data_IF_322227413242
#
_entry.id   IF_322227413242
#
_cell.length_a   1.000
_cell.length_b   1.000
_cell.length_c   1.000
_cell.angle_alpha   90.00
_cell.angle_beta   90.00
_cell.angle_gamma   90.00
#
_symmetry.space_group_name_H-M   'P 1'
#
loop_
_entity.id
_entity.type
_entity.pdbx_description
1 polymer ?
#
# COMPACT_ATOMS: atom_id res chain seq x y z
N UNK A 1 -1.08 -10.55 16.24
CA UNK A 1 -1.06 -11.53 15.30
C UNK A 1 -0.87 -10.97 13.66
N UNK A 2 0.20 -11.76 13.02
CA UNK A 2 0.18 -11.30 11.79
C UNK A 2 -0.02 -12.86 10.65
N UNK A 3 -0.81 -12.04 9.45
CA UNK A 3 -1.44 -12.70 8.38
C UNK A 3 -0.25 -13.74 7.55
N UNK A 4 -1.20 -14.26 6.84
CA UNK A 4 0.02 -15.31 5.83
C UNK A 4 0.90 -15.16 5.36
N UNK A 5 0.89 -13.54 4.81
CA UNK A 5 2.10 -13.99 3.89
C UNK A 5 3.50 -13.06 4.68
N UNK A 6 3.13 -12.63 5.94
CA UNK A 6 4.59 -11.86 6.74
C UNK A 6 5.59 -12.89 7.52
N UNK A 7 5.08 -14.19 7.53
CA UNK A 7 5.73 -15.14 8.01
C UNK A 7 7.10 -15.66 7.00
N UNK A 8 6.11 -15.82 5.18
CA UNK A 8 6.68 -16.14 4.17
C UNK A 8 8.11 -15.07 3.70
N UNK A 9 7.54 -13.77 3.81
CA UNK A 9 8.46 -12.44 3.64
C UNK A 9 9.68 -12.40 4.69
N UNK A 10 9.35 -12.62 5.81
CA UNK A 10 10.45 -13.09 6.99
C UNK A 10 11.72 -14.09 6.45
N UNK A 11 10.82 -14.89 6.25
CA UNK A 11 11.46 -16.47 5.69
C UNK A 11 12.31 -15.73 4.52
N UNK A 12 11.96 -15.28 3.84
CA UNK A 12 13.08 -15.45 2.64
C UNK A 12 13.97 -13.86 2.71
N UNK A 13 13.35 -13.09 2.98
CA UNK A 13 13.85 -11.50 2.99
C UNK A 13 14.36 -10.83 4.56
N UNK A 14 14.19 -11.52 5.76
CA UNK A 14 14.28 -11.45 7.21
C UNK A 14 15.88 -11.42 7.26
N UNK A 15 16.22 -10.06 7.54
CA UNK A 15 18.03 -9.38 7.58
C UNK A 15 18.66 -10.30 6.60
N UNK A 16 18.21 -10.54 5.42
CA UNK A 16 19.10 -11.86 4.75
C UNK A 16 19.65 -10.67 3.38
N UNK A 17 19.36 -9.20 3.04
CA UNK A 17 19.59 -8.74 1.99
C UNK A 17 19.81 -7.13 2.39
N UNK A 18 20.80 -6.50 2.18
CA UNK A 18 20.71 -4.95 2.89
C UNK A 18 20.07 -4.05 1.90
N UNK A 19 19.31 -4.44 1.12
CA UNK A 19 18.43 -3.33 0.18
C UNK A 19 17.08 -3.91 0.49
N UNK A 20 16.93 -5.09 0.88
CA UNK A 20 15.29 -5.46 1.27
C UNK A 20 15.76 -5.34 3.12
N UNK A 21 15.09 -4.05 3.57
CA UNK A 21 14.70 -3.83 4.79
C UNK A 21 13.68 -4.69 5.61
N UNK A 22 13.53 -5.91 5.30
CA UNK A 22 12.70 -6.45 6.11
C UNK A 22 12.76 -6.77 7.12
N UNK A 23 12.39 -6.72 8.46
CA UNK A 23 12.73 -7.13 9.79
C UNK A 23 11.80 -7.63 10.67
N UNK A 24 11.61 -8.88 11.80
CA UNK A 24 10.76 -9.20 12.20
C UNK A 24 10.73 -8.77 13.28
N UNK A 25 11.67 -8.04 14.08
CA UNK A 25 11.87 -6.81 15.08
C UNK A 25 12.81 -5.93 14.43
N UNK A 26 12.19 -4.66 14.26
CA UNK A 26 13.59 -3.60 13.75
C UNK A 26 14.47 -3.65 15.20
N UNK A 27 16.15 -3.66 14.77
CA UNK A 27 17.10 -3.66 15.70
C UNK A 27 17.05 -2.22 16.59
N UNK A 28 17.39 -2.26 17.43
CA UNK A 28 17.19 -0.72 18.40
C UNK A 28 18.35 -0.12 18.45
N UNK A 29 19.33 -0.47 17.61
CA UNK A 29 20.48 0.23 17.25
C UNK A 29 19.88 1.56 16.06
N UNK A 30 18.72 0.72 15.27
CA UNK A 30 18.59 1.48 14.08
C UNK A 30 16.76 2.27 14.53
N UNK A 31 16.41 1.82 15.38
CA UNK A 31 14.82 2.45 15.99
C UNK A 31 15.49 3.16 16.61
N UNK A 32 16.74 3.70 17.43
CA UNK A 32 17.44 4.96 18.15
C UNK A 32 17.80 6.40 16.75
N UNK A 33 18.52 5.74 15.67
CA UNK A 33 19.08 6.66 14.45
C UNK A 33 17.94 7.37 13.96
N UNK A 34 16.57 6.24 13.56
CA UNK A 34 15.48 6.35 12.26
C UNK A 34 14.38 5.75 13.09
N UNK A 35 13.23 7.38 13.40
CA UNK A 35 11.75 6.13 13.89
C UNK A 35 10.91 6.39 12.14
N UNK A 36 10.09 5.07 12.71
CA UNK A 36 9.13 4.48 11.41
C UNK A 36 8.78 5.89 10.03
N UNK A 37 8.86 6.71 10.72
CA UNK A 37 8.08 7.76 9.47
C UNK A 37 9.30 7.65 8.43
N UNK A 38 10.79 8.15 9.12
CA UNK A 38 12.05 8.28 8.33
C UNK A 38 12.11 7.28 7.93
N UNK A 39 12.04 5.60 8.45
CA UNK A 39 12.02 4.86 7.21
C UNK A 39 10.93 4.44 6.24
N UNK A 40 10.15 5.23 6.41
CA UNK A 40 9.17 4.95 5.04
C UNK A 40 9.23 5.87 4.03
N UNK A 41 9.56 7.22 4.54
CA UNK A 41 10.08 8.26 3.55
C UNK A 41 11.39 8.23 2.89
N UNK A 42 12.08 7.32 3.51
CA UNK A 42 13.29 6.79 2.92
C UNK A 42 13.29 5.69 1.97
N UNK A 43 12.51 4.98 1.96
CA UNK A 43 12.02 3.58 1.31
C UNK A 43 11.41 3.95 -0.14
N UNK A 44 12.15 3.31 -1.11
CA UNK A 44 11.53 3.18 -2.48
C UNK A 44 9.85 2.52 -2.73
N UNK A 45 10.07 1.65 -2.53
CA UNK A 45 9.06 0.27 -2.07
C UNK A 45 8.53 0.34 -0.55
N UNK A 46 7.40 0.47 -0.11
CA UNK A 46 6.67 -0.44 1.15
C UNK A 46 5.93 -1.25 0.57
N UNK A 47 6.12 -2.40 1.90
CA UNK A 47 5.71 -3.90 1.50
C UNK A 47 4.28 -3.99 2.23
N UNK A 48 3.78 -3.69 1.92
CA UNK A 48 2.42 -3.95 2.07
C UNK A 48 1.55 -5.03 1.81
N UNK A 49 2.07 -6.61 3.07
CA UNK A 49 1.19 -7.74 2.85
C UNK A 49 0.06 -8.30 3.55
N UNK A 50 -0.66 -8.69 2.97
CA UNK A 50 -2.14 -9.25 3.41
C UNK A 50 -1.97 -9.54 5.14
N UNK A 51 -2.94 -9.04 5.63
CA UNK A 51 -2.90 -9.29 7.06
C UNK A 51 -4.47 -10.37 6.92
N UNK A 52 -4.40 -10.58 8.70
CA UNK A 52 -5.96 -11.48 8.52
C UNK A 52 -7.01 -10.19 8.34
N UNK A 53 -6.88 -9.10 8.61
CA UNK A 53 -7.87 -8.32 8.62
C UNK A 53 -8.03 -7.82 6.96
N UNK A 54 -9.34 -7.58 6.92
CA UNK A 54 -9.36 -7.16 5.58
C UNK A 54 -9.15 -5.41 5.36
N UNK A 55 -8.71 -5.14 6.06
CA UNK A 55 -7.71 -3.91 6.53
C UNK A 55 -6.58 -3.56 6.50
N UNK A 56 -5.62 -2.72 5.50
CA UNK A 56 -4.15 -3.35 5.95
C UNK A 56 -3.51 -1.44 5.90
N UNK A 57 -3.44 -0.69 7.63
CA UNK A 57 -2.79 0.34 7.93
C UNK A 57 -1.81 0.83 7.17
N UNK A 58 -1.17 -0.05 6.68
CA UNK A 58 0.05 0.19 6.14
C UNK A 58 0.07 0.43 4.48
N UNK A 59 -1.35 0.24 3.83
CA UNK A 59 -1.26 0.74 2.60
C UNK A 59 -1.66 2.17 2.55
N UNK A 60 -2.56 2.66 3.53
CA UNK A 60 -2.67 4.62 3.92
C UNK A 60 -1.37 4.87 4.18
N UNK A 61 -0.36 4.68 4.86
CA UNK A 61 0.70 4.40 5.84
C UNK A 61 1.70 5.16 4.77
N UNK A 62 1.78 4.28 3.47
CA UNK A 62 2.74 4.09 2.27
C UNK A 62 2.34 5.27 1.60
N UNK A 63 1.11 5.26 1.37
CA UNK A 63 0.41 6.53 1.06
C UNK A 63 1.04 7.90 1.47
N UNK A 64 1.15 7.86 2.83
CA UNK A 64 0.97 9.01 3.89
C UNK A 64 2.50 9.26 3.57
N UNK A 65 3.42 8.74 3.29
CA UNK A 65 4.43 9.08 3.83
C UNK A 65 4.91 8.86 2.05
N UNK A 66 4.09 8.90 0.77
CA UNK A 66 4.92 9.08 -0.29
C UNK A 66 5.83 8.35 -0.75
N UNK A 67 5.70 6.78 -0.06
CA UNK A 67 6.30 5.48 -0.40
C UNK A 67 5.40 4.97 -1.14
N UNK A 68 5.79 4.01 -2.37
CA UNK A 68 5.35 3.25 -3.35
C UNK A 68 4.82 2.08 -2.80
N UNK A 69 3.51 1.96 -2.32
CA UNK A 69 3.13 0.76 -1.86
C UNK A 69 3.03 -0.63 -3.08
N UNK A 70 4.27 -1.69 -2.42
CA UNK A 70 3.63 -3.09 -2.92
C UNK A 70 2.93 -3.72 -2.12
N UNK A 71 1.69 -4.00 -3.20
CA UNK A 71 0.32 -4.73 -1.81
C UNK A 71 0.91 -6.05 -2.61
N UNK A 72 0.91 -7.22 -1.37
CA UNK A 72 1.38 -8.23 -1.57
C UNK A 72 -0.07 -9.78 -0.99
N UNK A 73 -1.07 -9.50 -1.95
CA UNK A 73 -2.14 -10.01 -1.81
C UNK A 73 -2.92 -10.78 -3.39
N UNK A 74 -3.71 -12.18 -3.13
CA UNK A 74 -4.18 -12.54 -4.36
C UNK A 74 -5.35 -12.73 -4.10
N UNK A 75 -6.35 -12.14 -3.23
CA UNK A 75 -7.18 -11.40 -3.43
C UNK A 75 -8.13 -10.77 -2.41
N UNK A 76 -7.40 -9.11 -2.89
CA UNK A 76 -7.48 -7.72 -1.76
C UNK A 76 -8.40 -6.98 -2.84
N UNK A 77 -9.25 -6.52 -2.54
CA UNK A 77 -9.76 -5.30 -2.94
C UNK A 77 -9.44 -4.17 -2.08
N UNK A 78 -8.53 -2.88 -3.66
CA UNK A 78 -8.29 -1.66 -2.71
C UNK A 78 -9.42 -0.69 -2.54
N UNK A 79 -8.60 -0.37 -1.61
CA UNK A 79 -9.84 1.22 -0.83
C UNK A 79 -9.84 1.87 -2.29
N UNK A 80 -11.08 2.12 -2.23
CA UNK A 80 -11.37 3.67 -3.46
C UNK A 80 -10.98 3.15 -4.99
N UNK A 81 -11.30 1.89 -4.76
CA UNK A 81 -10.98 0.73 -6.30
C UNK A 81 -12.22 1.26 -7.98
N UNK A 82 -12.98 1.39 -7.54
CA UNK A 82 -13.93 2.25 -7.86
C UNK A 82 -14.07 3.88 -8.68
N UNK A 83 -12.82 4.35 -8.24
CA UNK A 83 -12.10 5.58 -8.35
C UNK A 83 -10.59 5.83 -8.31
N UNK A 84 -10.43 5.17 -8.33
CA UNK A 84 -8.80 5.05 -8.37
C UNK A 84 -8.05 4.31 -9.12
N UNK A 85 -7.13 4.54 -9.82
CA UNK A 85 -6.35 3.35 -10.83
C UNK A 85 -5.01 3.04 -10.14
N UNK A 86 -5.01 1.98 -9.44
CA UNK A 86 -4.20 1.67 -8.53
C UNK A 86 -2.56 0.77 -9.02
N UNK A 87 -2.81 0.80 -10.56
CA UNK A 87 -1.78 0.54 -11.53
C UNK A 87 -0.89 1.56 -11.41
N UNK A 88 -1.54 3.29 -11.74
CA UNK A 88 -0.81 4.37 -11.95
C UNK A 88 0.36 4.29 -10.44
N UNK A 89 -0.24 3.66 -9.44
CA UNK A 89 0.57 4.41 -8.60
C UNK A 89 1.26 3.23 -6.86
N UNK A 90 0.94 2.25 -7.77
CA UNK A 90 1.41 0.65 -6.98
C UNK A 90 2.34 -0.09 -7.87
N UNK A 91 2.48 -1.23 -7.06
CA UNK A 91 2.88 -2.60 -7.65
C UNK A 91 2.38 -3.73 -6.74
N UNK A 92 1.32 -4.37 -7.65
CA UNK A 92 0.45 -6.29 -6.90
C UNK A 92 1.71 -7.08 -7.24
N UNK A 93 1.90 -7.79 -6.29
CA UNK A 93 2.65 -8.69 -6.60
C UNK A 93 1.78 -10.09 -5.90
N UNK A 94 1.35 -10.99 -6.54
CA UNK A 94 1.24 -12.53 -5.71
C UNK A 94 1.57 -13.28 -4.88
N UNK A 95 1.47 -13.94 -4.01
CA UNK A 95 1.71 -14.28 -3.02
C UNK A 95 3.02 -15.20 -2.67
N UNK A 96 2.72 -15.89 -3.88
CA UNK A 96 3.85 -17.24 -4.50
C UNK A 96 4.75 -16.41 -4.96
N UNK A 97 5.04 -15.42 -5.13
CA UNK A 97 6.22 -14.32 -5.88
C UNK A 97 7.16 -13.50 -5.20
N UNK A 98 6.12 -13.67 -3.70
CA UNK A 98 7.63 -13.10 -2.38
C UNK A 98 9.02 -13.89 -2.74
N UNK A 99 9.32 -14.77 -2.93
CA UNK A 99 10.54 -15.15 -2.83
C UNK A 99 11.27 -14.43 -4.46
N UNK A 100 11.02 -13.89 -5.20
CA UNK A 100 11.08 -12.88 -6.20
C UNK A 100 10.90 -11.94 -6.36
N UNK A 101 10.70 -11.21 -4.98
CA UNK A 101 10.40 -10.04 -5.01
C UNK A 101 11.20 -8.83 -5.23
N UNK A 102 12.56 -8.92 -4.70
CA UNK A 102 14.01 -7.93 -5.03
C UNK A 102 13.36 -8.15 -6.52
N UNK A 103 13.64 -9.24 -7.40
CA UNK A 103 13.74 -9.16 -8.86
C UNK A 103 12.89 -8.12 -9.35
N UNK A 104 11.31 -9.04 -8.99
CA UNK A 104 10.55 -7.99 -9.43
C UNK A 104 10.53 -6.53 -9.56
N UNK A 105 11.03 -5.94 -8.30
CA UNK A 105 10.96 -4.45 -7.51
C UNK A 105 12.04 -3.51 -8.92
N UNK A 106 13.28 -4.57 -8.77
CA UNK A 106 14.33 -3.85 -9.63
C UNK A 106 14.13 -3.84 -11.09
N UNK A 107 13.06 -4.78 -11.56
CA UNK A 107 12.92 -4.55 -12.93
C UNK A 107 11.91 -3.49 -13.83
N UNK A 108 11.70 -2.62 -12.58
CA UNK A 108 10.49 -1.75 -12.89
C UNK A 108 11.32 -0.43 -13.20
N UNK A 109 11.52 0.20 -14.97
CA UNK A 109 12.29 1.14 -14.86
C UNK A 109 12.43 2.35 -14.08
N UNK A 110 13.42 3.09 -13.68
CA UNK A 110 13.35 4.46 -12.83
C UNK A 110 12.08 5.05 -12.81
N UNK A 111 12.09 5.65 -14.96
CA UNK A 111 11.45 6.26 -15.17
C UNK A 111 9.56 6.06 -14.41
N UNK A 112 9.53 4.85 -14.29
CA UNK A 112 8.27 4.36 -13.89
C UNK A 112 8.12 4.78 -12.59
N UNK A 113 8.93 4.48 -11.48
CA UNK A 113 9.04 4.56 -10.35
C UNK A 113 9.02 5.70 -10.24
N UNK A 114 9.60 7.13 -10.78
CA UNK A 114 9.22 8.32 -10.54
C UNK A 114 8.21 8.89 -10.72
N UNK A 115 6.97 8.07 -12.18
CA UNK A 115 5.99 8.30 -12.19
C UNK A 115 4.73 8.15 -11.35
N UNK A 116 5.39 6.65 -10.81
CA UNK A 116 4.36 6.02 -9.53
C UNK A 116 4.24 6.74 -8.06
N UNK A 117 5.32 6.82 -7.85
CA UNK A 117 6.16 8.45 -6.67
C UNK A 117 5.13 9.44 -6.54
N UNK A 118 5.11 10.70 -7.99
CA UNK A 118 4.17 11.38 -8.06
C UNK A 118 2.73 11.22 -7.73
N UNK A 119 2.30 10.30 -8.60
CA UNK A 119 0.91 9.73 -8.51
C UNK A 119 0.73 9.11 -6.75
N UNK A 120 1.57 8.93 -6.27
CA UNK A 120 1.10 8.31 -4.90
C UNK A 120 0.92 10.00 -3.75
N UNK A 121 1.86 10.88 -4.46
CA UNK A 121 1.92 12.62 -3.73
C UNK A 121 0.51 12.86 -3.90
N UNK A 122 0.36 12.38 -5.50
CA UNK A 122 -1.12 13.24 -5.77
C UNK A 122 -2.38 12.73 -4.81
N UNK A 123 -2.13 11.25 -5.04
CA UNK A 123 -3.57 11.25 -4.30
C UNK A 123 -3.35 10.72 -2.89
N UNK A 124 -2.38 11.05 -2.03
CA UNK A 124 -2.59 11.20 -0.61
C UNK A 124 -4.05 12.00 -0.03
N UNK A 125 -4.31 12.81 -0.55
CA UNK A 125 -5.43 13.98 -0.22
C UNK A 125 -6.64 12.97 -0.01
N UNK A 126 -6.92 12.12 -0.61
CA UNK A 126 -7.95 11.58 -0.47
C UNK A 126 -8.13 10.47 0.44
N UNK A 127 -7.03 9.79 1.20
CA UNK A 127 -6.65 9.30 2.37
C UNK A 127 -6.41 10.22 3.49
N UNK A 128 -6.61 11.56 3.19
CA UNK A 128 -6.56 12.51 4.60
C UNK A 128 -7.63 12.48 4.98
N UNK A 129 -8.26 12.35 6.58
CA UNK A 129 -8.90 12.82 7.08
C UNK A 129 -9.22 14.33 7.48
N UNK A 130 -10.23 15.25 7.36
CA UNK A 130 -10.20 16.69 7.72
C UNK A 130 -11.31 17.00 8.68
N UNK A 131 -10.95 17.60 9.84
CA UNK A 131 -12.36 18.18 10.91
C UNK A 131 -13.22 18.81 10.02
N UNK A 132 -13.22 19.68 9.15
CA UNK A 132 -14.14 19.59 8.48
C UNK A 132 -13.78 19.23 7.03
N UNK A 133 -14.88 18.05 6.45
CA UNK A 133 -14.60 17.91 4.96
C UNK A 133 -13.85 18.82 3.50
N UNK A 134 -13.38 18.30 3.21
CA UNK A 134 -12.76 19.02 1.88
C UNK A 134 -13.23 18.33 0.72
N UNK A 135 -13.48 18.98 -0.71
CA UNK A 135 -13.43 18.32 -1.73
C UNK A 135 -12.25 17.04 -2.44
N UNK A 136 -13.15 15.86 -2.18
CA UNK A 136 -12.18 14.71 -2.23
C UNK A 136 -11.55 14.31 -1.09
N UNK A 137 -11.20 14.49 0.16
CA UNK A 137 -10.81 14.04 1.37
C UNK A 137 -11.58 12.56 1.21
N UNK A 138 -11.23 11.96 2.42
CA UNK A 138 -11.60 10.60 2.93
C UNK A 138 -12.89 10.72 2.89
N UNK A 139 -13.48 11.25 3.44
CA UNK A 139 -14.80 11.43 3.65
C UNK A 139 -15.53 11.18 2.64
N UNK A 140 -15.34 12.13 1.52
CA UNK A 140 -16.30 12.12 0.26
C UNK A 140 -15.70 10.96 -0.93
N UNK A 141 -14.61 10.12 -0.40
CA UNK A 141 -14.46 9.07 -1.12
C UNK A 141 -15.01 7.91 -0.36
N UNK A 142 -15.28 7.86 1.07
CA UNK A 142 -15.98 6.91 0.99
C UNK A 142 -17.33 7.12 1.00
N UNK A 143 -18.08 8.21 0.96
CA UNK A 143 -19.27 8.84 0.64
C UNK A 143 -19.63 8.26 -0.68
N UNK A 144 -19.13 8.26 -1.71
CA UNK A 144 -18.54 8.04 -2.92
C UNK A 144 -18.91 6.23 -2.75
N UNK A 145 -17.90 5.76 -2.34
CA UNK A 145 -17.75 3.96 -2.21
C UNK A 145 -18.75 3.64 -1.59
N UNK A 146 -19.46 4.12 -0.40
CA UNK A 146 -21.08 3.68 -0.28
C UNK A 146 -21.98 3.82 -1.55
N UNK A 147 -22.07 4.79 -1.72
CA UNK A 147 -23.18 5.42 -2.95
C UNK A 147 -23.31 4.41 -3.93
N UNK A 148 -21.92 4.32 -4.59
CA UNK A 148 -21.37 3.30 -5.82
C UNK A 148 -21.81 1.88 -5.82
N UNK A 149 -21.43 1.67 -4.27
CA UNK A 149 -21.58 0.22 -4.12
C UNK A 149 -23.05 -0.21 -3.53
N UNK A 150 -24.20 0.30 -2.99
CA UNK A 150 -25.40 0.62 -2.21
C UNK A 150 -26.01 1.41 -2.80
N UNK A 151 -26.10 2.66 -4.00
CA UNK A 151 -27.24 2.93 -4.18
C UNK A 151 -27.18 2.54 -5.84
N UNK A 152 -26.10 2.93 -6.77
CA UNK A 152 -26.07 2.83 -8.16
C UNK A 152 -26.17 1.31 -8.47
N UNK A 153 -25.39 -0.15 -7.67
CA UNK A 153 -25.72 -1.14 -8.25
C UNK A 153 -27.47 -1.68 -8.16
N UNK A 154 -28.23 -1.20 -7.15
CA UNK A 154 -29.49 -1.55 -6.97
C UNK A 154 -30.32 -1.11 -8.48
N UNK A 155 -29.92 -0.12 -9.45
CA UNK A 155 -30.52 0.25 -10.68
C UNK A 155 -30.45 -0.46 -11.75
N UNK A 156 -28.98 -1.29 -11.37
CA UNK A 156 -28.57 -2.50 -12.70
C UNK A 156 -29.24 -3.98 -12.50
N UNK A 157 -30.03 -3.93 -11.50
CA UNK A 157 -30.59 -5.15 -11.04
C UNK A 157 -32.04 -5.19 -11.61
N UNK A 158 -32.65 -4.31 -11.98
CA UNK A 158 -33.86 -3.56 -12.38
C UNK A 158 -34.25 -3.41 -13.55
N UNK A 159 -33.18 -3.26 -14.73
CA UNK A 159 -33.12 -3.74 -16.00
C UNK A 159 -32.57 -4.54 -16.39
#
# INVERSE_FOLDING_TARGET
>A
MHGRVRPVLVKYWGGKDADMRIYTRIPRQITRRMNYAKHMKSSKYCICPMGYEVNSPRIVEAIYYECVPVIIADNFVLPFDDALDWTAFSVVVAEKDVPRLKEILLAIPESRYITMRSNVKKVQRHFLWHTKPVKYDIFHMILHSVWFSRVNQVHQVEQ
#
